data_IF_751613262273
#
_entry.id   IF_751613262273
#
_cell.length_a   1.000
_cell.length_b   1.000
_cell.length_c   1.000
_cell.angle_alpha   90.00
_cell.angle_beta   90.00
_cell.angle_gamma   90.00
#
_symmetry.space_group_name_H-M   'P 1'
#
loop_
_entity.id
_entity.type
_entity.pdbx_description
1 polymer ?
#
# COMPACT_ATOMS: atom_id res chain seq x y z
N UNK A 1 -2.53 -32.23 51.40
CA UNK A 1 -1.92 -31.40 50.93
C UNK A 1 -0.39 -31.38 51.10
N UNK A 2 -0.19 -31.33 49.67
CA UNK A 2 0.19 -30.24 48.77
C UNK A 2 1.84 -29.79 49.16
N UNK A 3 2.68 -30.30 48.44
CA UNK A 3 3.78 -29.32 47.02
C UNK A 3 5.21 -29.75 48.15
N UNK A 4 6.28 -29.26 47.38
CA UNK A 4 6.83 -28.77 46.43
C UNK A 4 8.00 -29.33 45.75
N UNK A 5 8.26 -30.43 44.94
CA UNK A 5 8.92 -29.67 43.43
C UNK A 5 10.06 -30.10 43.25
N UNK A 6 10.43 -30.81 43.04
CA UNK A 6 12.15 -31.06 42.97
C UNK A 6 12.38 -30.30 41.24
N UNK A 7 13.62 -30.43 41.31
CA UNK A 7 14.47 -30.49 40.16
C UNK A 7 14.25 -29.13 39.04
N UNK A 8 15.47 -28.43 39.17
CA UNK A 8 16.21 -27.62 38.47
C UNK A 8 16.63 -28.67 37.23
N UNK A 9 15.95 -27.98 36.10
CA UNK A 9 16.26 -28.47 35.25
C UNK A 9 16.60 -27.73 33.96
N UNK A 10 18.00 -27.52 33.49
CA UNK A 10 18.60 -26.94 32.85
C UNK A 10 18.46 -27.09 31.38
N UNK A 11 17.83 -26.70 30.75
CA UNK A 11 17.23 -27.07 28.91
C UNK A 11 17.79 -26.26 28.05
N UNK A 12 19.56 -26.90 27.70
CA UNK A 12 20.26 -26.69 26.71
C UNK A 12 19.35 -25.85 25.37
N UNK A 13 19.69 -24.57 25.24
CA UNK A 13 19.82 -23.76 23.73
C UNK A 13 21.50 -24.62 23.53
N UNK A 14 20.64 -25.00 22.19
CA UNK A 14 21.56 -25.60 21.33
C UNK A 14 20.91 -25.73 20.17
N UNK A 15 20.89 -24.73 18.80
CA UNK A 15 21.42 -25.67 17.30
C UNK A 15 19.73 -25.59 16.65
N UNK A 16 19.37 -24.56 15.54
CA UNK A 16 19.73 -24.59 14.54
C UNK A 16 19.79 -23.39 13.95
N UNK A 17 21.13 -23.05 13.69
CA UNK A 17 21.56 -22.30 12.54
C UNK A 17 20.79 -23.09 11.22
N UNK A 18 19.71 -22.23 10.70
CA UNK A 18 18.90 -22.51 9.00
C UNK A 18 20.41 -22.03 8.11
N UNK A 19 21.77 -22.96 8.30
CA UNK A 19 22.15 -22.54 6.54
C UNK A 19 21.29 -22.49 5.35
N UNK A 20 20.60 -20.76 4.97
CA UNK A 20 20.94 -21.03 3.66
C UNK A 20 21.46 -21.49 2.47
N UNK A 21 21.73 -22.94 1.97
CA UNK A 21 22.48 -23.07 1.34
C UNK A 21 21.62 -23.01 -0.28
N UNK A 22 22.36 -22.63 -0.91
CA UNK A 22 22.33 -22.12 -2.17
C UNK A 22 22.47 -23.42 -3.19
N UNK A 23 21.03 -23.95 -3.54
CA UNK A 23 21.30 -25.17 -4.44
C UNK A 23 20.51 -24.51 -5.83
N UNK A 24 21.54 -24.43 -6.85
CA UNK A 24 20.62 -24.69 -8.29
C UNK A 24 20.32 -26.08 -8.53
N UNK A 25 19.21 -26.90 -8.09
CA UNK A 25 18.98 -28.05 -9.45
C UNK A 25 17.63 -28.03 -10.33
N UNK A 26 18.28 -28.07 -11.54
CA UNK A 26 16.62 -28.45 -12.54
C UNK A 26 16.17 -29.53 -12.19
N UNK A 27 14.49 -29.94 -11.31
CA UNK A 27 14.09 -30.65 -11.75
C UNK A 27 12.58 -30.55 -12.58
N UNK A 28 12.88 -30.39 -13.75
CA UNK A 28 11.75 -30.24 -14.66
C UNK A 28 10.50 -31.97 -14.37
N UNK A 29 9.76 -31.95 -13.71
CA UNK A 29 8.29 -32.69 -13.98
C UNK A 29 7.35 -32.33 -14.27
N UNK A 30 6.20 -32.47 -15.48
CA UNK A 30 5.49 -31.92 -16.31
C UNK A 30 3.93 -31.97 -15.06
N UNK A 31 3.40 -30.67 -15.53
CA UNK A 31 1.47 -30.60 -15.66
C UNK A 31 1.70 -29.77 -14.27
N UNK A 32 1.59 -28.55 -14.81
CA UNK A 32 0.66 -27.26 -14.49
C UNK A 32 0.88 -26.36 -15.74
N UNK A 33 -0.40 -26.74 -16.78
CA UNK A 33 -0.78 -25.83 -17.74
C UNK A 33 -0.72 -24.36 -16.68
N UNK A 34 0.81 -24.11 -17.94
CA UNK A 34 0.64 -22.59 -17.58
C UNK A 34 -0.28 -21.53 -18.17
N UNK A 35 -1.03 -21.33 -17.11
CA UNK A 35 -2.26 -20.23 -17.10
C UNK A 35 -1.09 -19.04 -17.70
N UNK A 36 -0.84 -19.06 -18.68
CA UNK A 36 -0.41 -17.92 -19.78
C UNK A 36 -1.23 -16.82 -19.05
N UNK A 37 -0.78 -16.26 -17.32
CA UNK A 37 -1.21 -14.82 -17.19
C UNK A 37 -0.12 -13.90 -17.38
N UNK A 38 -0.20 -13.53 -19.02
CA UNK A 38 -0.24 -12.39 -19.65
C UNK A 38 -1.16 -11.71 -19.47
N UNK A 39 -1.17 -11.02 -17.83
CA UNK A 39 -1.60 -10.05 -17.36
C UNK A 39 -0.57 -8.69 -17.45
N UNK A 40 -0.28 -8.80 -19.52
CA UNK A 40 0.34 -7.88 -19.75
C UNK A 40 0.40 -6.54 -18.70
N UNK A 41 1.20 -6.40 -17.70
CA UNK A 41 1.05 -4.98 -17.22
C UNK A 41 0.79 -4.12 -18.36
N UNK A 42 -0.63 -3.65 -18.54
CA UNK A 42 -0.71 -2.32 -19.20
C UNK A 42 0.30 -1.49 -19.44
N UNK A 43 0.50 -0.62 -20.40
CA UNK A 43 1.67 0.27 -19.86
C UNK A 43 0.93 1.32 -20.23
N UNK A 44 1.10 2.34 -19.21
CA UNK A 44 0.84 3.85 -18.74
C UNK A 44 0.67 4.13 -19.64
N UNK A 45 -0.50 5.09 -19.95
CA UNK A 45 -0.44 5.71 -21.36
C UNK A 45 0.35 7.02 -20.96
N UNK A 46 0.95 7.62 -21.67
CA UNK A 46 1.54 8.98 -21.90
C UNK A 46 1.04 9.92 -21.11
N UNK A 47 -0.28 10.00 -21.26
CA UNK A 47 -1.35 11.39 -20.06
C UNK A 47 -1.15 10.81 -18.67
N UNK A 48 -1.30 9.33 -18.91
CA UNK A 48 -0.80 8.77 -17.30
C UNK A 48 0.39 9.39 -16.76
N UNK A 49 1.40 8.89 -17.47
CA UNK A 49 2.85 8.95 -16.77
C UNK A 49 3.10 10.70 -16.91
N UNK A 50 2.41 11.35 -17.38
CA UNK A 50 2.78 13.27 -17.26
C UNK A 50 2.04 13.60 -16.16
N UNK A 51 0.67 13.12 -15.79
CA UNK A 51 0.13 13.58 -14.32
C UNK A 51 1.00 13.30 -13.59
N UNK A 52 1.41 11.75 -13.16
CA UNK A 52 1.93 10.99 -12.53
C UNK A 52 3.38 11.23 -12.22
N UNK A 53 4.34 11.86 -12.92
CA UNK A 53 4.83 13.10 -13.02
C UNK A 53 5.44 14.11 -12.24
N UNK A 54 3.86 14.79 -12.90
CA UNK A 54 3.21 16.48 -12.28
C UNK A 54 3.53 15.83 -10.67
N UNK A 55 2.39 14.82 -9.91
CA UNK A 55 2.77 14.23 -8.53
C UNK A 55 3.74 14.57 -8.19
N UNK A 56 4.65 13.40 -8.66
CA UNK A 56 6.07 13.45 -8.13
C UNK A 56 6.93 14.39 -8.46
N UNK A 57 6.89 15.61 -8.95
CA UNK A 57 7.88 16.64 -8.69
C UNK A 57 7.09 18.06 -7.36
N UNK A 58 5.37 17.63 -7.41
CA UNK A 58 5.27 18.68 -6.41
C UNK A 58 5.41 17.96 -4.96
N UNK A 59 5.59 16.44 -5.33
CA UNK A 59 6.05 16.11 -3.81
C UNK A 59 7.30 15.77 -3.30
N UNK A 60 8.20 16.36 -4.47
CA UNK A 60 9.85 16.64 -4.15
C UNK A 60 9.89 18.29 -3.81
N UNK A 61 8.69 18.76 -4.16
CA UNK A 61 9.23 20.63 -3.66
C UNK A 61 8.79 20.39 -2.64
N UNK A 62 8.69 19.88 -1.90
CA UNK A 62 8.46 19.91 -0.08
C UNK A 62 9.55 19.65 0.85
N UNK A 63 10.79 19.57 0.00
CA UNK A 63 12.28 19.86 0.42
C UNK A 63 12.73 21.04 0.31
N UNK A 64 11.78 22.04 -0.50
CA UNK A 64 12.78 23.45 -0.97
C UNK A 64 11.43 24.58 -1.02
N UNK A 65 10.38 24.09 -1.22
CA UNK A 65 8.88 25.29 -0.68
C UNK A 65 8.20 25.39 0.15
N UNK A 66 7.77 26.34 0.86
CA UNK A 66 6.32 26.64 1.62
C UNK A 66 4.91 25.16 1.54
N UNK A 67 4.92 24.77 2.23
CA UNK A 67 4.31 23.75 2.28
C UNK A 67 2.56 24.00 1.94
N UNK A 68 2.21 25.36 2.33
CA UNK A 68 1.28 26.05 1.53
C UNK A 68 1.29 26.38 0.00
N UNK A 69 2.32 26.61 -0.17
CA UNK A 69 1.99 26.59 -1.79
C UNK A 69 2.45 25.35 -2.64
N UNK A 70 2.97 24.16 -1.96
CA UNK A 70 3.19 22.73 -2.08
C UNK A 70 1.46 22.16 -1.88
N UNK A 71 0.68 22.42 -0.56
CA UNK A 71 -0.68 21.91 -0.68
C UNK A 71 -1.51 22.55 -1.77
N UNK A 72 -1.40 24.20 -2.35
CA UNK A 72 -2.20 24.75 -3.10
C UNK A 72 -1.77 23.88 -4.42
N UNK A 73 -0.62 23.32 -4.79
CA UNK A 73 -0.70 22.34 -5.85
C UNK A 73 -1.00 21.37 -6.50
N UNK A 74 -0.92 20.87 -5.32
CA UNK A 74 -1.59 19.31 -4.75
C UNK A 74 -2.68 19.50 -5.28
N UNK A 75 -3.73 20.13 -4.75
CA UNK A 75 -5.37 20.80 -4.46
C UNK A 75 -5.72 20.38 -6.10
N UNK A 76 -4.56 22.06 -6.88
CA UNK A 76 -4.85 21.73 -8.02
C UNK A 76 -4.59 20.69 -9.15
N UNK A 77 -4.17 19.86 -8.67
CA UNK A 77 -3.88 19.00 -9.59
C UNK A 77 -4.76 17.30 -9.42
N UNK A 78 -6.02 17.84 -8.74
CA UNK A 78 -6.85 16.81 -8.34
C UNK A 78 -7.74 16.45 -9.34
N UNK A 79 -7.98 17.86 -10.31
CA UNK A 79 -8.76 17.14 -11.32
C UNK A 79 -8.59 16.85 -12.64
N UNK A 80 -7.16 16.51 -12.86
CA UNK A 80 -5.97 15.69 -13.83
C UNK A 80 -6.04 14.34 -13.50
N UNK A 81 -5.31 14.40 -11.84
CA UNK A 81 -5.52 12.93 -11.30
C UNK A 81 -6.36 11.90 -11.64
N UNK A 82 -7.51 12.61 -11.02
CA UNK A 82 -8.92 12.01 -11.26
C UNK A 82 -8.94 11.39 -13.22
N UNK A 83 -8.61 11.63 -14.00
CA UNK A 83 -9.12 11.62 -15.27
C UNK A 83 -7.27 10.47 -15.79
N UNK A 84 -6.11 9.98 -15.05
CA UNK A 84 -5.64 8.83 -15.25
C UNK A 84 -6.51 7.41 -14.88
N UNK A 85 -6.23 6.83 -15.76
CA UNK A 85 -7.10 5.63 -16.41
C UNK A 85 -6.79 4.48 -15.54
N UNK A 86 -5.65 4.29 -15.26
CA UNK A 86 -4.91 2.90 -14.29
C UNK A 86 -5.57 3.34 -13.05
N UNK A 87 -6.84 2.73 -12.58
CA UNK A 87 -7.19 2.95 -11.38
C UNK A 87 -6.47 2.71 -10.08
N UNK A 88 -6.13 1.77 -10.30
CA UNK A 88 -5.22 1.68 -8.82
C UNK A 88 -4.00 2.28 -8.96
N UNK A 89 -3.16 3.58 -9.50
CA UNK A 89 -2.46 4.74 -9.76
C UNK A 89 -3.17 5.56 -9.41
N UNK A 90 -4.02 6.41 -9.66
CA UNK A 90 -5.68 7.06 -9.63
C UNK A 90 -5.40 7.29 -8.23
N UNK A 91 -6.12 6.15 -7.70
CA UNK A 91 -6.82 5.81 -6.35
C UNK A 91 -5.61 5.85 -5.08
N UNK A 92 -4.28 5.99 -5.19
CA UNK A 92 -2.97 5.58 -4.62
C UNK A 92 -2.68 7.17 -4.61
N UNK A 93 -3.02 8.14 -5.93
CA UNK A 93 -2.28 9.26 -5.99
C UNK A 93 -3.36 10.33 -5.12
N UNK A 94 -4.19 9.97 -5.63
CA UNK A 94 -6.08 11.03 -5.26
C UNK A 94 -5.57 10.79 -3.47
N UNK A 95 -5.54 9.49 -3.35
CA UNK A 95 -5.80 9.15 -1.03
C UNK A 95 -4.81 9.86 -0.90
N UNK A 96 -3.61 10.10 -1.15
CA UNK A 96 -1.99 10.43 -0.62
C UNK A 96 -2.31 11.83 -0.75
N UNK A 97 -3.23 12.58 -1.70
CA UNK A 97 -3.26 13.98 -1.94
C UNK A 97 -4.04 14.60 -0.76
N UNK A 98 -5.37 13.60 -0.79
CA UNK A 98 -6.80 13.80 0.07
C UNK A 98 -6.34 13.94 1.31
N UNK A 99 -5.07 13.31 2.06
CA UNK A 99 -4.69 12.86 3.03
C UNK A 99 -3.58 14.45 3.81
N UNK A 100 -3.06 14.74 2.64
CA UNK A 100 -2.17 15.40 2.88
C UNK A 100 -2.87 17.34 2.83
N UNK A 101 -3.88 17.07 2.57
CA UNK A 101 -5.05 18.34 2.56
C UNK A 101 -6.06 18.25 3.31
N UNK A 102 -6.38 16.84 4.00
CA UNK A 102 -7.13 17.34 5.19
C UNK A 102 -8.12 16.29 4.95
N UNK A 103 -8.45 16.52 3.70
CA UNK A 103 -9.88 16.40 3.29
C UNK A 103 -9.96 14.63 3.05
N UNK A 104 -10.65 14.76 4.69
CA UNK A 104 -10.83 13.20 4.99
C UNK A 104 -12.08 12.50 4.92
N UNK A 105 -13.06 13.02 4.51
CA UNK A 105 -13.88 12.93 3.96
C UNK A 105 -14.28 12.30 2.63
N UNK A 106 -13.78 13.20 1.72
CA UNK A 106 -13.41 12.51 0.24
C UNK A 106 -12.32 11.12 0.48
N UNK A 107 -11.29 11.12 0.95
CA UNK A 107 -10.58 9.55 1.57
C UNK A 107 -11.70 9.01 1.80
N UNK A 108 -12.56 8.87 3.03
CA UNK A 108 -13.53 8.12 3.67
C UNK A 108 -14.40 7.48 2.12
N UNK A 109 -14.48 8.23 1.51
CA UNK A 109 -15.79 8.01 0.22
C UNK A 109 -15.06 7.05 -0.90
N UNK A 110 -13.69 7.26 -0.79
CA UNK A 110 -12.76 6.76 -1.98
C UNK A 110 -12.31 5.31 -1.39
N UNK A 111 -12.00 5.22 -0.11
CA UNK A 111 -11.91 4.04 0.63
C UNK A 111 -13.28 2.81 0.92
N UNK A 112 -14.20 3.44 1.05
CA UNK A 112 -15.23 3.28 1.15
C UNK A 112 -15.63 2.42 -0.31
N UNK A 113 -15.59 3.25 -1.32
CA UNK A 113 -15.54 2.57 -3.20
C UNK A 113 -14.81 1.57 -2.81
N UNK A 114 -13.85 1.54 -2.86
CA UNK A 114 -12.18 0.58 -2.48
C UNK A 114 -12.49 -0.43 -2.21
N UNK A 115 -13.23 -0.41 -1.03
CA UNK A 115 -13.22 -1.92 0.19
C UNK A 115 -14.67 -2.46 -0.64
N UNK A 116 -15.52 -1.66 -1.42
CA UNK A 116 -16.68 -2.37 -1.79
C UNK A 116 -16.08 -2.99 -3.21
N UNK A 117 -15.29 -3.19 -4.00
CA UNK A 117 -14.49 -3.67 -4.58
C UNK A 117 -13.54 -4.86 -4.94
N UNK A 118 -12.86 -4.73 -3.99
CA UNK A 118 -11.73 -5.56 -3.43
C UNK A 118 -11.31 -5.10 -1.79
N UNK A 119 -11.93 -5.60 -0.82
CA UNK A 119 -11.98 -5.46 0.56
C UNK A 119 -10.64 -6.08 0.70
N UNK A 120 -9.76 -5.33 1.56
CA UNK A 120 -8.40 -5.73 2.34
C UNK A 120 -8.11 -5.29 3.89
N UNK A 121 -7.42 -5.83 4.62
CA UNK A 121 -7.32 -5.13 5.98
C UNK A 121 -6.46 -3.87 6.06
N UNK A 122 -6.17 -3.51 5.10
CA UNK A 122 -5.55 -2.31 4.90
C UNK A 122 -6.52 -1.30 4.75
N UNK A 123 -7.37 -1.73 3.99
CA UNK A 123 -8.37 -0.91 3.45
C UNK A 123 -8.94 -0.57 4.45
N UNK A 124 -9.54 -1.62 5.43
CA UNK A 124 -10.49 -1.66 6.43
C UNK A 124 -9.69 -0.82 7.55
N UNK A 125 -8.48 -0.92 7.86
CA UNK A 125 -7.96 0.07 9.04
C UNK A 125 -8.30 1.32 8.31
N UNK A 126 -7.65 1.26 7.32
CA UNK A 126 -7.46 2.96 6.65
C UNK A 126 -9.14 3.40 7.40
N UNK A 127 -9.95 3.24 6.69
CA UNK A 127 -11.62 3.34 7.15
C UNK A 127 -11.77 3.69 8.31
N UNK A 128 -11.25 2.80 9.26
CA UNK A 128 -11.71 3.08 11.01
C UNK A 128 -10.76 4.60 11.18
N UNK A 129 -9.00 4.86 10.60
CA UNK A 129 -8.49 5.88 10.86
C UNK A 129 -8.99 6.96 10.40
N UNK A 130 -10.05 7.06 9.32
CA UNK A 130 -10.55 7.97 8.54
C UNK A 130 -11.83 8.68 9.43
N UNK A 131 -12.62 7.58 9.97
CA UNK A 131 -13.72 7.33 10.89
C UNK A 131 -13.58 8.18 12.07
N UNK A 132 -12.26 8.01 12.53
CA UNK A 132 -11.85 8.57 13.97
C UNK A 132 -11.60 10.12 13.76
N UNK A 133 -11.03 10.34 12.51
CA UNK A 133 -10.56 11.88 12.12
C UNK A 133 -11.95 12.83 11.56
N UNK A 134 -13.30 12.11 11.55
CA UNK A 134 -14.71 12.24 10.91
C UNK A 134 -15.30 12.56 12.04
N UNK A 135 -15.20 11.93 13.15
CA UNK A 135 -16.01 11.49 14.68
C UNK A 135 -17.14 11.18 14.16
N UNK A 136 -16.67 9.88 13.09
CA UNK A 136 -17.76 8.71 12.79
C UNK A 136 -18.01 7.59 13.44
N UNK A 137 -19.19 7.15 14.14
CA UNK A 137 -19.13 5.51 14.66
C UNK A 137 -19.16 4.69 13.83
#
# INVERSE_FOLDING_TARGET
MEKKFLLLSMFFCMLSLAACNNSTDNLQSNVVKKVDHQTQKKQLSKHDQDIIEQYNQIMRSFADEDDKVVLTKLKNLIPEVKQIENSSSRNMIIMDIYLRLEMYQEAYDLNENELKNKPTILKLQYKCMLMDKLHKD
#
